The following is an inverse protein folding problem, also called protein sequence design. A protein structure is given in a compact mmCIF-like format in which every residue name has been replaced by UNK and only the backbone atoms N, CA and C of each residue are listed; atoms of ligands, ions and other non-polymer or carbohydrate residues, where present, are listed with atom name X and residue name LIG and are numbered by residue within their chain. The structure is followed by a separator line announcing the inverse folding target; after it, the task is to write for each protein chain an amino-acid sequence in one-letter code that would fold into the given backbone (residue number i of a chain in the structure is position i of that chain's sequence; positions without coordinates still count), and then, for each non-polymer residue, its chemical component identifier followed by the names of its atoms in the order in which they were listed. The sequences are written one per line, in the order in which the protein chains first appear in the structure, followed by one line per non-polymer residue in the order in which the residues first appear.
data_IF_653101605442
#
_entry.id   IF_653101605442
#
_cell.length_a   1.000
_cell.length_b   1.000
_cell.length_c   1.000
_cell.angle_alpha   90.00
_cell.angle_beta   90.00
_cell.angle_gamma   90.00
#
_symmetry.space_group_name_H-M   'P 1'
#
loop_
_entity.id
_entity.type
_entity.pdbx_description
1 polymer ?
#
# COMPACT_ATOMS: atom_id res chain seq x y z
N UNK A 1 2.12 16.94 -13.95
CA UNK A 1 0.28 16.70 -12.93
C UNK A 1 0.87 16.66 -11.41
N UNK A 2 0.05 16.82 -10.81
CA UNK A 2 0.22 17.36 -9.03
C UNK A 2 -0.76 16.04 -8.37
N UNK A 3 -0.07 15.11 -7.83
CA UNK A 3 -1.00 14.17 -7.15
C UNK A 3 -0.82 14.51 -5.39
N UNK A 4 -1.90 14.49 -4.95
CA UNK A 4 -2.72 13.86 -3.47
C UNK A 4 -2.08 12.65 -3.14
N UNK A 5 -1.19 12.97 -2.17
CA UNK A 5 -1.06 11.04 -1.39
C UNK A 5 -1.45 11.21 -0.27
N UNK A 6 -2.45 10.40 -0.04
CA UNK A 6 -2.46 9.97 1.51
C UNK A 6 -2.64 8.32 1.25
N UNK A 7 -2.23 8.03 3.02
CA UNK A 7 -2.15 5.97 3.17
C UNK A 7 -2.71 6.06 4.44
N UNK A 8 -2.61 4.80 5.25
CA UNK A 8 -2.71 4.36 6.58
C UNK A 8 -3.64 5.00 7.35
N UNK A 9 -5.12 5.42 6.44
CA UNK A 9 -6.01 6.73 7.46
C UNK A 9 -6.34 6.04 8.54
N UNK A 10 -6.62 4.68 8.56
CA UNK A 10 -7.35 4.01 9.74
C UNK A 10 -8.98 4.60 9.92
N UNK A 11 -9.46 4.96 9.27
CA UNK A 11 -10.71 5.68 9.54
C UNK A 11 -11.63 4.36 10.33
N UNK A 12 -11.21 3.32 10.54
CA UNK A 12 -12.02 2.38 11.69
C UNK A 12 -11.31 2.48 12.91
N UNK A 13 -10.62 3.50 14.06
CA UNK A 13 -10.24 3.67 14.65
C UNK A 13 -9.98 5.22 15.05
N UNK A 14 -10.47 6.03 13.93
CA UNK A 14 -10.38 7.43 13.58
C UNK A 14 -11.92 7.93 12.65
N UNK A 15 -12.90 7.53 13.09
CA UNK A 15 -13.61 7.56 11.92
C UNK A 15 -14.08 9.08 11.79
N UNK A 16 -13.60 10.40 12.71
CA UNK A 16 -14.24 11.62 12.56
C UNK A 16 -13.02 12.45 12.03
N UNK A 17 -11.81 11.66 11.79
CA UNK A 17 -10.93 12.47 10.68
C UNK A 17 -11.42 12.82 9.61
N UNK A 18 -11.40 14.42 9.13
CA UNK A 18 -12.25 14.86 7.96
C UNK A 18 -10.78 15.26 7.05
N UNK A 19 -10.73 14.52 6.03
CA UNK A 19 -9.36 15.22 4.98
C UNK A 19 -9.98 15.97 4.06
N UNK A 20 -9.14 17.16 3.59
CA UNK A 20 -9.35 18.02 2.26
C UNK A 20 -8.97 17.68 1.15
N UNK A 21 -9.27 18.10 -0.02
CA UNK A 21 -8.43 17.96 -0.83
C UNK A 21 -7.51 19.54 -1.25
N UNK A 22 -6.45 18.99 -2.01
CA UNK A 22 -5.43 19.69 -1.71
C UNK A 22 -5.74 21.01 -3.02
N UNK A 23 -5.86 22.51 -2.91
CA UNK A 23 -6.25 23.32 -3.76
C UNK A 23 -5.80 22.88 -5.49
N UNK A 24 -4.31 22.47 -5.27
CA UNK A 24 -3.72 22.41 -6.86
C UNK A 24 -3.59 21.08 -6.83
N UNK A 25 -4.21 19.89 -6.79
CA UNK A 25 -4.41 18.55 -6.88
C UNK A 25 -5.16 18.37 -8.51
N UNK A 26 -4.00 17.54 -8.99
CA UNK A 26 -4.88 16.96 -10.34
C UNK A 26 -5.82 15.73 -10.02
N UNK A 27 -5.19 15.44 -8.98
CA UNK A 27 -5.60 13.30 -8.57
C UNK A 27 -5.37 13.32 -7.26
N UNK A 28 -5.79 12.45 -6.51
CA UNK A 28 -5.47 12.24 -5.70
C UNK A 28 -5.06 10.25 -5.28
N UNK A 29 -4.18 10.34 -4.80
CA UNK A 29 -4.18 8.98 -4.72
C UNK A 29 -4.25 8.04 -3.44
N UNK A 30 -4.90 7.23 -2.90
CA UNK A 30 -5.02 6.33 -1.91
C UNK A 30 -3.98 5.07 -1.98
N UNK A 31 -2.93 5.13 -1.19
CA UNK A 31 -2.28 3.99 -1.07
C UNK A 31 -2.40 3.14 -0.17
N UNK A 32 -3.61 2.44 0.42
CA UNK A 32 -3.63 1.76 0.99
C UNK A 32 -4.25 2.26 2.56
N UNK A 33 -4.77 1.09 3.40
CA UNK A 33 -5.28 0.83 4.82
C UNK A 33 -6.17 2.79 5.30
N UNK A 34 -7.16 2.91 4.11
CA UNK A 34 -8.23 3.80 4.61
C UNK A 34 -9.13 3.19 5.60
N UNK A 35 -9.31 2.56 5.61
CA UNK A 35 -10.44 1.23 6.59
C UNK A 35 -10.79 -0.03 6.35
N UNK A 36 -11.39 -0.50 7.89
CA UNK A 36 -11.25 -1.86 8.18
C UNK A 36 -12.32 -2.08 9.03
N UNK A 37 -12.69 -3.47 9.13
CA UNK A 37 -14.05 -4.36 9.58
C UNK A 37 -13.33 -4.66 10.91
N UNK A 38 -12.49 -5.02 10.77
CA UNK A 38 -11.55 -5.55 12.42
C UNK A 38 -12.38 -5.42 13.74
N UNK A 39 -12.48 -6.28 14.43
CA UNK A 39 -12.98 -6.16 15.77
C UNK A 39 -13.08 -4.70 16.28
N UNK A 40 -14.15 -3.95 16.98
CA UNK A 40 -13.54 -2.93 17.57
C UNK A 40 -13.66 -1.45 16.52
N UNK A 41 -13.71 -2.03 15.14
CA UNK A 41 -14.25 -0.87 13.91
C UNK A 41 -14.92 -0.13 14.51
N UNK A 42 -14.84 1.67 14.22
CA UNK A 42 -16.00 2.19 14.53
C UNK A 42 -16.39 3.05 12.98
N UNK A 43 -15.66 1.99 12.02
CA UNK A 43 -15.88 2.88 10.65
C UNK A 43 -17.78 2.27 10.03
N UNK A 44 -18.27 3.28 10.16
CA UNK A 44 -20.12 3.42 9.46
C UNK A 44 -19.70 2.66 7.75
N UNK A 45 -21.10 2.00 7.86
CA UNK A 45 -21.38 1.72 6.46
C UNK A 45 -20.38 0.04 5.97
N UNK A 46 -20.32 0.29 4.52
CA UNK A 46 -20.20 -1.20 4.10
C UNK A 46 -19.00 -1.03 2.74
N UNK A 47 -18.13 0.41 3.07
CA UNK A 47 -17.36 0.89 1.61
C UNK A 47 -15.85 1.33 2.54
N UNK A 48 -15.80 0.49 3.34
CA UNK A 48 -14.38 0.91 3.99
C UNK A 48 -14.10 2.37 4.01
N UNK A 49 -14.75 3.18 4.18
CA UNK A 49 -14.82 4.70 4.39
C UNK A 49 -14.20 5.21 2.89
N UNK A 50 -14.25 4.44 1.89
CA UNK A 50 -14.14 5.00 0.49
C UNK A 50 -15.10 6.23 0.09
N UNK A 51 -15.98 6.18 0.35
CA UNK A 51 -17.62 7.24 -0.19
C UNK A 51 -16.93 8.63 0.10
N UNK A 52 -16.19 8.79 1.28
CA UNK A 52 -15.56 9.98 1.46
C UNK A 52 -14.74 10.77 0.49
N UNK A 53 -14.20 9.85 -0.67
CA UNK A 53 -13.04 10.35 -1.38
C UNK A 53 -13.94 10.19 -3.18
N UNK A 54 -15.02 9.64 -2.94
CA UNK A 54 -15.26 9.57 -4.03
C UNK A 54 -15.81 10.63 -5.32
N UNK A 55 -15.53 10.59 -6.32
CA UNK A 55 -16.00 11.86 -6.98
C UNK A 55 -17.34 11.53 -7.54
N UNK A 56 -17.92 11.29 -7.90
CA UNK A 56 -19.65 10.86 -7.57
C UNK A 56 -20.38 11.50 -6.33
N UNK A 57 -19.55 11.79 -5.31
CA UNK A 57 -20.14 11.97 -3.70
C UNK A 57 -19.23 13.45 -3.40
N UNK A 58 -18.79 14.24 -4.24
CA UNK A 58 -18.13 15.79 -4.46
C UNK A 58 -16.64 15.67 -4.35
N UNK A 59 -15.70 14.66 -4.19
CA UNK A 59 -14.41 14.63 -4.13
C UNK A 59 -13.71 15.65 -5.56
N UNK A 60 -12.87 16.43 -5.96
CA UNK A 60 -13.26 17.62 -7.19
C UNK A 60 -11.73 17.29 -7.68
N UNK A 61 -11.46 15.92 -7.70
CA UNK A 61 -10.67 15.43 -8.87
C UNK A 61 -10.86 13.77 -9.03
N UNK A 62 -10.58 13.20 -10.09
CA UNK A 62 -10.08 11.71 -10.08
C UNK A 62 -9.23 11.35 -8.82
N UNK A 63 -9.65 10.05 -8.25
CA UNK A 63 -9.02 9.30 -7.29
C UNK A 63 -8.16 7.87 -7.98
N UNK A 64 -7.37 7.42 -7.64
CA UNK A 64 -7.04 6.33 -7.55
C UNK A 64 -6.82 5.23 -5.95
N UNK A 65 -6.70 4.10 -6.30
CA UNK A 65 -7.03 3.57 -5.28
C UNK A 65 -6.24 1.78 -5.43
N UNK A 66 -5.19 1.69 -4.21
CA UNK A 66 -4.37 0.18 -4.29
C UNK A 66 -4.86 0.15 -2.72
N UNK A 67 -5.61 -1.29 -2.56
CA UNK A 67 -5.63 -1.35 -1.13
C UNK A 67 -4.59 -2.03 -0.36
N UNK A 68 -4.71 -1.78 1.28
CA UNK A 68 -3.58 -1.55 2.12
C UNK A 68 -4.38 -3.87 2.42
N UNK A 69 -3.25 -3.85 3.45
CA UNK A 69 -3.13 -4.88 4.13
C UNK A 69 -4.77 -4.56 5.12
N UNK A 70 -4.85 -3.98 5.96
CA UNK A 70 -5.99 -3.71 6.72
C UNK A 70 -7.32 -3.51 6.63
N UNK A 71 -7.82 -3.50 5.08
CA UNK A 71 -8.79 -3.92 4.61
C UNK A 71 -9.67 -4.86 4.77
N UNK A 72 -8.49 -6.06 4.93
CA UNK A 72 -8.65 -7.92 4.63
C UNK A 72 -9.01 -8.49 6.17
N UNK A 73 -8.60 -7.37 7.41
CA UNK A 73 -8.58 -7.36 8.43
C UNK A 73 -9.88 -8.14 9.03
N UNK A 74 -9.84 -9.41 9.62
CA UNK A 74 -11.02 -10.51 10.04
C UNK A 74 -12.47 -10.44 8.88
N UNK A 75 -11.56 -10.64 7.86
CA UNK A 75 -12.12 -10.82 6.77
C UNK A 75 -12.17 -11.97 5.66
N UNK A 76 -12.50 -12.59 4.83
CA UNK A 76 -12.11 -14.07 4.03
C UNK A 76 -11.60 -12.74 2.44
N UNK A 77 -10.35 -13.29 1.87
CA UNK A 77 -9.57 -12.32 1.59
C UNK A 77 -10.12 -12.02 0.15
N UNK A 78 -10.53 -13.22 -0.65
CA UNK A 78 -11.16 -13.55 -1.77
C UNK A 78 -12.71 -12.51 -2.49
N UNK A 79 -13.04 -12.78 -1.18
CA UNK A 79 -14.69 -11.85 -1.44
C UNK A 79 -14.44 -10.87 -1.03
N UNK A 80 -13.29 -10.85 0.29
CA UNK A 80 -13.32 -8.84 0.50
C UNK A 80 -12.59 -7.77 -0.76
N UNK A 81 -11.55 -8.86 -1.26
CA UNK A 81 -11.00 -8.32 -2.95
C UNK A 81 -12.16 -7.90 -3.81
N UNK A 82 -12.92 -8.77 -4.27
CA UNK A 82 -14.15 -8.79 -4.87
C UNK A 82 -15.19 -7.55 -4.92
N UNK A 83 -15.41 -7.53 -3.41
CA UNK A 83 -15.99 -6.24 -2.47
C UNK A 83 -15.20 -4.84 -2.73
N UNK A 84 -13.90 -4.85 -2.33
CA UNK A 84 -13.33 -3.67 -2.76
C UNK A 84 -13.39 -3.19 -3.84
N UNK A 85 -13.21 -3.91 -5.33
CA UNK A 85 -13.04 -3.27 -6.54
C UNK A 85 -14.91 -3.16 -6.91
N UNK A 86 -16.03 -3.85 -6.52
CA UNK A 86 -16.75 -3.14 -6.76
C UNK A 86 -17.45 -1.97 -5.82
N UNK A 87 -16.86 -1.99 -4.90
CA UNK A 87 -17.03 -0.68 -4.23
C UNK A 87 -16.76 0.32 -5.19
N UNK A 88 -15.50 0.24 -5.56
CA UNK A 88 -14.29 1.37 -6.64
C UNK A 88 -15.60 1.73 -7.53
N UNK A 89 -15.46 0.87 -8.26
CA UNK A 89 -16.21 0.93 -9.60
C UNK A 89 -17.73 1.67 -9.17
N UNK A 90 -18.96 1.24 -7.96
CA UNK A 90 -19.67 2.10 -7.23
C UNK A 90 -19.27 3.86 -6.92
N UNK A 91 -18.66 4.08 -6.30
CA UNK A 91 -18.19 5.14 -6.11
C UNK A 91 -17.09 6.40 -7.08
N UNK A 92 -17.25 5.20 -8.62
CA UNK A 92 -16.43 6.08 -9.70
C UNK A 92 -14.62 6.40 -8.88
N UNK A 93 -14.44 5.63 -8.04
CA UNK A 93 -12.87 5.68 -8.08
C UNK A 93 -12.12 4.36 -8.64
N UNK A 94 -11.23 4.70 -9.11
CA UNK A 94 -10.33 3.78 -10.17
C UNK A 94 -9.45 2.85 -9.21
N UNK A 95 -9.73 1.82 -9.67
CA UNK A 95 -9.36 0.39 -9.22
C UNK A 95 -8.36 0.56 -9.45
N UNK A 96 -6.92 -0.33 -8.77
CA UNK A 96 -5.53 -0.05 -8.92
C UNK A 96 -4.49 -1.19 -8.79
N UNK A 97 -5.44 -2.29 -8.05
CA UNK A 97 -4.80 -3.46 -7.67
C UNK A 97 -4.41 -4.40 -8.77
N UNK A 98 -3.34 -4.66 -9.28
CA UNK A 98 -2.43 -5.28 -10.53
C UNK A 98 -3.57 -4.79 -12.03
N UNK A 99 -3.40 -3.46 -11.82
CA UNK A 99 -4.28 -2.72 -12.91
C UNK A 99 -2.79 -1.33 -13.20
N UNK A 100 -3.26 -1.22 -14.55
CA UNK A 100 -2.73 -0.12 -14.96
C UNK A 100 -3.51 0.75 -15.88
N UNK A 101 -3.49 2.21 -15.15
CA UNK A 101 -4.13 3.17 -16.04
C UNK A 101 -3.30 4.54 -16.38
N UNK A 102 -3.60 5.12 -17.80
CA UNK A 102 -3.38 5.95 -17.89
C UNK A 102 -3.99 7.37 -18.16
N UNK A 103 -3.17 8.46 -17.66
CA UNK A 103 -3.92 9.27 -17.74
C UNK A 103 -3.01 10.69 -18.12
N UNK A 104 -4.07 11.50 -19.51
CA UNK A 104 -2.70 12.49 -19.78
C UNK A 104 -1.00 11.33 -20.49
N UNK A 105 -0.18 11.86 -20.17
CA UNK A 105 1.41 11.27 -20.90
C UNK A 105 1.59 10.55 -19.30
N UNK A 106 1.01 9.87 -18.33
CA UNK A 106 0.91 9.62 -16.81
C UNK A 106 0.70 8.12 -17.06
N UNK A 107 1.55 6.79 -16.71
CA UNK A 107 1.20 5.90 -16.91
C UNK A 107 1.08 5.45 -14.99
N UNK A 108 0.24 4.95 -14.45
CA UNK A 108 0.04 4.43 -12.94
C UNK A 108 -0.26 3.27 -13.30
N UNK A 109 0.97 2.47 -12.41
CA UNK A 109 1.36 0.90 -12.40
C UNK A 109 1.06 0.58 -11.05
N UNK A 110 -0.28 0.25 -10.38
CA UNK A 110 -0.47 -0.10 -8.90
C UNK A 110 -0.50 -1.72 -8.74
N UNK A 111 -0.57 -2.15 -7.43
CA UNK A 111 -0.61 -3.43 -6.49
C UNK A 111 -0.32 -3.03 -5.02
N UNK A 112 -1.22 -4.07 -3.82
CA UNK A 112 -0.57 -3.89 -2.65
C UNK A 112 0.40 -4.40 -2.72
N UNK A 113 1.21 -5.52 -3.19
CA UNK A 113 2.62 -5.76 -3.14
C UNK A 113 2.58 -6.53 -2.30
N UNK A 114 1.77 -6.83 -1.03
CA UNK A 114 2.68 -7.32 0.03
C UNK A 114 4.25 -7.70 -0.04
N UNK A 115 4.83 -8.55 0.99
CA UNK A 115 5.33 -9.09 1.47
C UNK A 115 6.13 -10.42 1.37
N UNK A 116 7.07 -10.59 0.29
CA UNK A 116 7.52 -11.68 0.36
C UNK A 116 8.73 -11.95 1.69
N UNK A 117 8.84 -11.22 2.32
CA UNK A 117 9.56 -11.79 3.54
C UNK A 117 11.30 -12.09 3.10
N UNK A 118 11.73 -11.67 1.97
CA UNK A 118 13.36 -12.29 1.44
C UNK A 118 14.31 -10.51 1.78
N UNK A 119 13.21 -9.50 1.82
CA UNK A 119 14.38 -8.25 1.71
C UNK A 119 15.55 -8.41 2.80
N UNK A 120 15.55 -8.61 3.95
CA UNK A 120 16.80 -8.76 4.52
C UNK A 120 17.80 -9.84 4.03
N UNK A 121 17.75 -10.65 3.51
CA UNK A 121 18.49 -11.45 2.62
C UNK A 121 18.63 -12.34 1.58
N UNK A 122 17.83 -10.91 0.30
CA UNK A 122 18.02 -11.42 -0.77
C UNK A 122 19.20 -11.20 -1.63
N UNK A 123 20.51 -10.77 -1.23
CA UNK A 123 21.91 -11.22 -1.54
C UNK A 123 22.64 -12.42 -0.93
N UNK A 124 21.94 -13.10 0.01
CA UNK A 124 22.30 -14.35 0.82
C UNK A 124 22.33 -15.19 0.44
N UNK A 125 23.19 -16.46 0.66
CA UNK A 125 23.27 -18.11 0.02
C UNK A 125 21.85 -18.51 0.48
N UNK A 126 21.17 -19.40 -0.43
CA UNK A 126 19.71 -19.74 -0.19
C UNK A 126 19.56 -20.48 0.94
N UNK A 127 20.57 -20.80 1.80
CA UNK A 127 20.24 -21.73 3.05
C UNK A 127 20.09 -20.15 4.36
N UNK A 128 20.87 -19.48 3.99
CA UNK A 128 20.74 -18.60 4.95
C UNK A 128 19.41 -17.40 4.12
N UNK A 129 19.09 -17.59 3.63
CA UNK A 129 17.80 -16.93 2.68
C UNK A 129 16.67 -17.44 3.68
N UNK A 130 16.75 -18.92 3.37
CA UNK A 130 15.39 -19.57 3.95
C UNK A 130 15.61 -19.63 5.78
N UNK A 131 16.49 -19.52 6.22
CA UNK A 131 16.87 -19.03 7.72
C UNK A 131 15.88 -17.98 8.04
N UNK A 132 16.66 -16.84 7.12
CA UNK A 132 15.80 -15.22 7.80
C UNK A 132 14.81 -15.03 7.30
N UNK A 133 13.96 -16.06 6.33
CA UNK A 133 12.55 -16.06 5.66
C UNK A 133 12.27 -16.66 6.84
N UNK A 134 12.57 -17.78 7.62
CA UNK A 134 11.92 -18.14 8.62
C UNK A 134 11.75 -17.99 9.89
N UNK A 135 13.08 -16.53 10.08
CA UNK A 135 12.76 -15.85 11.40
C UNK A 135 11.45 -14.90 10.85
N UNK A 136 11.52 -13.87 9.41
CA UNK A 136 10.81 -12.95 9.34
C UNK A 136 8.94 -13.72 9.02
N UNK A 137 8.76 -14.81 8.96
CA UNK A 137 7.36 -15.59 9.06
C UNK A 137 7.05 -15.81 10.58
N UNK A 138 7.78 -15.97 11.10
CA UNK A 138 7.48 -16.29 12.55
C UNK A 138 7.57 -15.40 13.39
N UNK A 139 8.22 -13.74 12.73
CA UNK A 139 7.66 -12.49 13.77
C UNK A 139 6.16 -11.83 13.07
N UNK A 140 6.17 -12.30 11.85
CA UNK A 140 5.08 -11.96 10.88
C UNK A 140 4.02 -12.29 11.32
N UNK A 141 3.39 -14.12 11.70
CA UNK A 141 2.55 -14.72 12.23
C UNK A 141 2.15 -14.57 13.69
N UNK A 142 3.13 -14.18 14.24
CA UNK A 142 2.41 -13.41 15.76
C UNK A 142 1.33 -12.24 15.47
N UNK A 143 1.69 -11.78 14.79
CA UNK A 143 0.68 -10.22 14.16
C UNK A 143 -0.57 -10.90 13.61
N UNK A 144 -0.04 -11.68 12.10
CA UNK A 144 -1.48 -12.20 11.46
C UNK A 144 -2.07 -13.02 12.30
N UNK A 145 -1.90 -13.16 13.49
CA UNK A 145 -3.05 -14.53 13.95
C UNK A 145 -4.19 -13.40 14.43
N UNK A 146 -3.73 -12.21 14.67
CA UNK A 146 -4.23 -11.90 15.51
C UNK A 146 -5.44 -10.81 14.92
N UNK A 147 -4.85 -10.37 13.13
CA UNK A 147 -5.74 -9.79 12.40
C UNK A 147 -6.94 -10.52 11.85
N UNK A 148 -7.26 -12.29 11.94
CA UNK A 148 -8.50 -12.66 12.03
C UNK A 148 -8.40 -12.65 10.17
N UNK A 149 -7.91 -12.18 9.40
CA UNK A 149 -7.92 -12.90 8.18
C UNK A 149 -8.13 -14.16 7.78
N UNK A 150 -8.78 -14.67 7.06
CA UNK A 150 -9.08 -16.11 6.16
C UNK A 150 -9.25 -16.06 4.53
N UNK A 151 -8.57 -17.26 4.18
CA UNK A 151 -8.34 -17.47 2.60
C UNK A 151 -8.95 -18.83 2.49
N UNK A 152 -9.93 -19.35 2.13
CA UNK A 152 -10.28 -20.55 1.80
C UNK A 152 -10.78 -21.21 3.31
N UNK A 153 -10.91 -20.65 3.87
CA UNK A 153 -11.84 -21.46 4.88
C UNK A 153 -10.13 -21.54 6.61
N UNK A 154 -9.09 -21.13 6.16
CA UNK A 154 -8.29 -21.15 6.39
C UNK A 154 -7.45 -19.45 6.76
N UNK A 155 -6.37 -19.31 8.18
CA UNK A 155 -5.66 -18.48 8.64
C UNK A 155 -5.27 -17.98 7.40
N UNK A 156 -4.98 -16.83 7.56
CA UNK A 156 -4.22 -16.67 6.04
C UNK A 156 -2.91 -16.05 6.63
N UNK A 157 -1.96 -16.32 6.73
CA UNK A 157 -0.20 -16.39 7.71
C UNK A 157 0.82 -16.26 6.49
N UNK A 158 1.72 -15.79 7.12
CA UNK A 158 2.95 -15.51 6.29
C UNK A 158 3.49 -16.13 4.51
N UNK A 159 3.10 -17.35 4.97
CA UNK A 159 3.43 -18.32 3.83
C UNK A 159 2.56 -18.21 2.63
N UNK A 160 0.99 -17.61 2.80
CA UNK A 160 -0.30 -17.62 1.98
C UNK A 160 0.66 -15.72 1.67
N UNK A 161 0.40 -14.97 2.42
CA UNK A 161 0.81 -13.52 1.79
C UNK A 161 2.24 -13.20 1.12
N UNK A 162 2.96 -14.41 1.18
CA UNK A 162 4.28 -14.46 0.51
C UNK A 162 3.79 -15.11 -1.14
N UNK A 163 3.10 -16.06 -1.62
CA UNK A 163 2.48 -16.63 -2.16
C UNK A 163 1.80 -15.29 -3.25
N UNK A 164 0.68 -14.47 -2.51
CA UNK A 164 0.19 -13.53 -3.09
C UNK A 164 1.04 -12.21 -3.36
N UNK A 165 2.12 -11.87 -2.73
CA UNK A 165 3.48 -10.75 -2.91
C UNK A 165 3.94 -11.30 -3.93
N UNK A 166 4.45 -12.67 -4.26
CA UNK A 166 4.92 -13.13 -5.75
C UNK A 166 4.55 -13.20 -6.86
N UNK A 167 2.58 -13.19 -6.98
CA UNK A 167 1.74 -12.89 -7.63
C UNK A 167 1.90 -11.40 -8.15
N UNK A 168 1.92 -10.58 -7.25
CA UNK A 168 2.15 -8.72 -7.40
C UNK A 168 3.47 -8.91 -7.95
N UNK A 169 4.62 -8.73 -7.77
CA UNK A 169 5.70 -8.51 -8.20
C UNK A 169 5.95 -8.97 -9.43
N UNK A 170 5.29 -10.61 -9.43
CA UNK A 170 5.52 -11.10 -11.06
C UNK A 170 4.89 -10.42 -12.09
N UNK A 171 3.44 -9.87 -11.15
CA UNK A 171 2.86 -9.18 -12.42
C UNK A 171 3.39 -7.38 -12.72
N UNK A 172 4.00 -6.92 -11.32
CA UNK A 172 4.81 -5.70 -11.63
C UNK A 172 5.91 -5.56 -12.46
N UNK A 173 6.89 -6.75 -12.41
CA UNK A 173 8.04 -6.99 -13.68
C UNK A 173 7.17 -6.94 -14.93
N UNK A 174 6.20 -7.29 -15.03
CA UNK A 174 5.52 -7.82 -16.42
C UNK A 174 4.83 -6.39 -16.93
N UNK A 175 4.17 -5.95 -15.67
CA UNK A 175 3.62 -4.58 -16.34
C UNK A 175 4.83 -2.92 -16.78
N UNK A 176 5.86 -3.16 -15.61
CA UNK A 176 6.74 -2.46 -16.13
C UNK A 176 7.68 -2.64 -17.03
N UNK A 177 7.94 -3.55 -17.66
CA UNK A 177 8.52 -3.95 -18.85
C UNK A 177 8.09 -3.32 -20.65
N UNK A 178 6.88 -3.46 -19.91
CA UNK A 178 5.79 -2.51 -21.15
C UNK A 178 6.45 -1.27 -21.40
N UNK A 179 7.46 -1.19 -22.67
CA UNK A 179 7.61 -0.04 -22.92
C UNK A 179 6.49 1.55 -22.87
N UNK A 180 6.69 2.38 -22.27
CA UNK A 180 5.72 3.50 -22.68
C UNK A 180 6.61 4.98 -22.71
N UNK A 181 5.95 5.59 -23.81
CA UNK A 181 6.44 7.15 -24.13
C UNK A 181 5.79 8.18 -23.11
N UNK A 182 5.81 8.08 -21.90
CA UNK A 182 5.58 8.96 -20.78
C UNK A 182 6.23 9.02 -19.46
N UNK A 183 5.63 9.08 -18.27
CA UNK A 183 6.32 9.46 -16.82
C UNK A 183 5.53 7.67 -16.11
N UNK A 184 6.55 6.87 -15.50
CA UNK A 184 5.79 6.28 -14.98
C UNK A 184 5.85 6.25 -13.48
N UNK A 185 4.12 6.20 -12.85
CA UNK A 185 4.18 6.23 -11.58
C UNK A 185 4.01 4.98 -11.09
N UNK A 186 4.55 3.93 -10.11
CA UNK A 186 4.34 3.25 -9.72
C UNK A 186 3.18 3.56 -8.02
N UNK A 187 2.24 2.78 -7.56
CA UNK A 187 1.83 2.72 -6.42
C UNK A 187 1.84 1.67 -5.81
N UNK A 188 2.23 1.75 -4.65
CA UNK A 188 1.70 0.39 -3.71
C UNK A 188 1.49 0.45 -2.19
N UNK A 189 0.95 -0.38 -1.61
CA UNK A 189 0.86 -0.18 -0.05
C UNK A 189 1.90 -0.33 0.84
N UNK A 190 2.77 -1.79 -0.11
CA UNK A 190 4.01 -2.07 0.92
C UNK A 190 5.37 -1.04 0.19
N UNK A 191 6.31 -1.04 1.18
CA UNK A 191 7.25 -0.42 0.53
C UNK A 191 8.14 -1.44 -0.47
N UNK A 192 8.54 -0.68 -1.43
CA UNK A 192 9.44 -1.53 -2.18
C UNK A 192 10.67 -1.87 -1.95
N UNK A 193 11.50 -1.17 -1.04
CA UNK A 193 13.13 -0.95 -0.63
C UNK A 193 12.96 -0.78 0.82
N UNK A 194 14.18 -0.91 1.74
CA UNK A 194 14.19 -1.13 2.56
C UNK A 194 14.96 -0.07 3.17
N UNK A 195 15.07 1.30 2.00
CA UNK A 195 15.41 2.43 2.41
C UNK A 195 14.06 3.19 2.89
N UNK A 196 13.13 2.95 2.51
CA UNK A 196 11.88 3.07 3.42
C UNK A 196 11.58 2.36 4.76
N UNK A 197 12.71 1.64 5.04
CA UNK A 197 12.68 1.01 6.62
C UNK A 197 12.31 2.41 7.94
N UNK A 198 11.66 1.87 8.97
CA UNK A 198 11.68 2.97 9.63
C UNK A 198 12.46 3.11 10.82
N UNK A 199 13.48 3.80 10.31
CA UNK A 199 14.93 3.71 11.27
C UNK A 199 14.81 3.91 13.21
N UNK A 200 13.35 4.12 13.50
CA UNK A 200 13.55 3.54 15.35
C UNK A 200 13.41 2.60 15.52
N UNK A 201 13.10 1.10 14.18
CA UNK A 201 12.69 -0.33 14.87
C UNK A 201 14.30 -0.88 14.56
N UNK A 202 15.10 -0.58 13.19
CA UNK A 202 15.77 -0.94 12.60
C UNK A 202 15.66 -2.26 11.76
N UNK A 203 16.69 -2.62 11.00
CA UNK A 203 16.86 -4.04 10.28
C UNK A 203 16.20 -5.19 11.52
N UNK A 204 15.13 -5.00 11.63
CA UNK A 204 14.63 -6.47 12.75
C UNK A 204 13.87 -7.74 11.89
N UNK A 205 13.73 -8.97 12.20
CA UNK A 205 13.00 -10.10 11.25
C UNK A 205 11.90 -9.24 10.63
N UNK A 206 10.86 -8.75 11.89
CA UNK A 206 9.65 -7.91 11.45
C UNK A 206 10.32 -7.14 9.93
N UNK A 207 11.05 -6.31 10.06
CA UNK A 207 10.92 -5.42 9.10
C UNK A 207 11.04 -5.93 7.82
N UNK A 208 10.96 -7.73 7.53
CA UNK A 208 10.63 -8.13 6.23
C UNK A 208 9.47 -8.59 5.74
N UNK A 209 8.66 -8.03 6.93
CA UNK A 209 7.01 -7.89 6.70
C UNK A 209 6.50 -6.81 6.41
N UNK A 210 7.13 -5.78 5.92
CA UNK A 210 6.82 -4.51 5.90
C UNK A 210 7.50 -3.58 4.75
N UNK A 211 8.69 -4.38 4.86
CA UNK A 211 9.54 -3.77 3.24
C UNK A 211 9.95 -4.70 2.32
N UNK A 212 10.13 -4.83 1.03
CA UNK A 212 10.80 -5.72 -0.22
C UNK A 212 11.89 -5.13 -0.41
N UNK A 213 12.67 -6.09 -1.34
CA UNK A 213 13.74 -5.12 -1.73
C UNK A 213 14.08 -5.22 -3.08
N UNK A 214 13.14 -4.74 -3.97
CA UNK A 214 13.24 -4.65 -5.24
C UNK A 214 13.75 -3.08 -5.92
N UNK A 215 15.01 -2.93 -5.56
CA UNK A 215 15.34 -1.73 -5.86
C UNK A 215 16.18 -1.95 -7.60
N UNK A 216 15.95 -3.15 -7.91
CA UNK A 216 16.04 -3.25 -9.48
C UNK A 216 14.96 -2.92 -10.47
N UNK A 217 13.99 -2.66 -9.73
CA UNK A 217 12.45 -2.07 -10.77
C UNK A 217 12.68 -0.28 -10.53
N UNK A 218 13.49 0.09 -9.11
CA UNK A 218 13.21 1.16 -8.82
C UNK A 218 13.77 2.11 -10.40
N UNK A 219 14.49 1.91 -11.23
CA UNK A 219 15.08 2.31 -12.37
C UNK A 219 13.59 2.73 -13.87
N UNK A 220 12.89 1.35 -13.43
CA UNK A 220 11.65 1.62 -14.42
C UNK A 220 10.42 2.41 -14.05
N UNK A 221 10.65 3.45 -12.92
CA UNK A 221 9.97 4.56 -12.56
C UNK A 221 10.02 5.70 -12.19
N UNK A 222 9.80 6.67 -12.49
CA UNK A 222 10.08 8.34 -12.06
C UNK A 222 9.74 8.44 -10.88
N UNK A 223 8.85 8.24 -10.45
CA UNK A 223 7.98 8.03 -8.91
C UNK A 223 7.53 6.84 -8.28
N UNK A 224 7.60 6.49 -6.91
CA UNK A 224 7.07 5.64 -6.05
C UNK A 224 6.40 5.73 -5.18
N UNK A 225 5.29 5.53 -5.11
CA UNK A 225 3.59 6.06 -4.52
C UNK A 225 4.00 4.88 -3.19
N UNK A 226 3.68 5.03 -1.71
CA UNK A 226 3.67 3.58 -1.03
C UNK A 226 2.94 3.60 0.52
N UNK A 227 2.61 2.95 0.98
CA UNK A 227 1.91 3.23 2.50
C UNK A 227 3.12 2.45 3.76
N UNK A 228 1.97 1.93 4.24
CA UNK A 228 2.27 0.54 5.72
C UNK A 228 3.07 0.72 6.83
N UNK A 229 4.07 2.04 6.56
CA UNK A 229 4.95 1.91 7.96
C UNK A 229 4.82 2.91 8.63
N UNK A 230 3.67 3.45 8.78
CA UNK A 230 3.20 5.03 8.76
C UNK A 230 4.98 5.58 9.80
N UNK A 231 5.72 6.18 8.87
CA UNK A 231 6.54 6.84 9.08
C UNK A 231 7.02 7.39 7.04
N UNK A 232 6.53 8.55 7.76
CA UNK A 232 6.79 9.03 5.69
C UNK A 232 8.01 9.25 5.69
N UNK A 233 8.37 9.07 4.17
CA UNK A 233 9.73 9.02 3.40
C UNK A 233 9.49 9.79 2.20
N UNK A 234 10.80 9.95 1.81
CA UNK A 234 10.31 10.52 0.55
C UNK A 234 12.08 11.03 0.43
N UNK A 235 12.56 10.15 -0.79
CA UNK A 235 14.33 10.17 -0.64
C UNK A 235 14.04 9.74 -2.59
N UNK A 236 15.55 10.09 -3.16
CA UNK A 236 16.02 9.39 -4.90
C UNK A 236 16.84 8.32 -4.37
N UNK A 237 15.96 7.44 -5.35
CA UNK A 237 16.92 5.86 -5.31
C UNK A 237 17.48 5.48 -6.60
N UNK A 238 18.25 5.33 -6.98
CA UNK A 238 18.49 4.54 -8.54
C UNK A 238 17.29 5.46 -9.71
N UNK A 239 17.26 7.12 -9.46
CA UNK A 239 16.70 8.19 -10.19
C UNK A 239 15.23 7.72 -10.26
N UNK A 240 14.72 7.31 -9.38
CA UNK A 240 13.24 7.25 -8.82
C UNK A 240 13.32 7.78 -7.31
N UNK A 241 12.10 8.57 -7.61
CA UNK A 241 11.64 9.00 -6.18
C UNK A 241 10.94 8.54 -5.24
N UNK A 242 10.89 8.27 -4.07
CA UNK A 242 10.05 7.16 -3.12
C UNK A 242 9.51 7.98 -2.30
N UNK A 243 8.19 7.63 -2.58
CA UNK A 243 7.69 8.72 -1.18
C UNK A 243 6.56 8.36 -0.44
N UNK A 244 6.24 8.61 0.50
CA UNK A 244 5.14 8.29 1.76
C UNK A 244 4.30 9.33 2.07
N UNK A 245 3.01 9.16 2.84
CA UNK A 245 3.05 10.05 3.34
C UNK A 245 1.76 9.17 4.18
N UNK A 246 1.70 8.26 5.36
CA UNK A 246 1.11 8.07 5.96
C UNK A 246 0.43 8.68 7.23
N UNK A 247 -0.91 8.62 7.71
CA UNK A 247 -1.55 9.65 8.73
C UNK A 247 -0.79 8.22 9.80
N UNK A 248 -1.12 7.30 9.65
CA UNK A 248 -0.59 6.29 11.15
C UNK A 248 -2.27 5.95 12.45
N UNK A 249 -1.60 5.76 13.15
CA UNK A 249 -2.36 5.40 14.96
C UNK A 249 -1.92 6.78 15.87
N UNK A 250 -2.95 7.67 15.89
CA UNK A 250 -2.78 9.18 17.15
C UNK A 250 -2.31 8.46 18.43
N UNK A 251 -2.89 6.83 19.20
CA UNK A 251 -2.53 6.71 19.87
C UNK A 251 -0.85 6.45 19.97
N UNK A 252 -0.47 6.03 18.88
CA UNK A 252 0.66 5.68 18.89
C UNK A 252 1.79 7.13 18.60
N UNK A 253 1.34 8.37 18.29
CA UNK A 253 2.16 9.35 18.06
C UNK A 253 2.22 9.25 16.86
N UNK A 254 1.74 8.62 15.82
CA UNK A 254 2.38 8.39 14.24
C UNK A 254 2.44 9.14 13.07
N UNK A 255 1.28 10.42 13.77
CA UNK A 255 0.58 11.19 13.01
C UNK A 255 1.75 12.45 12.70
N UNK A 256 2.73 12.71 13.31
CA UNK A 256 3.72 13.49 13.49
C UNK A 256 4.14 14.15 12.21
N UNK A 257 4.24 13.55 10.91
CA UNK A 257 5.31 13.58 10.20
C UNK A 257 4.04 13.40 8.46
N UNK A 258 2.69 13.24 8.87
CA UNK A 258 0.93 13.46 8.03
C UNK A 258 0.99 14.84 6.97
N UNK A 259 0.71 15.15 6.13
CA UNK A 259 0.18 16.27 5.55
C UNK A 259 -0.23 16.01 4.91
N UNK A 260 -2.07 17.06 5.41
CA UNK A 260 -2.82 16.43 4.57
C UNK A 260 -3.30 16.78 3.42
N UNK A 261 -2.86 17.70 3.07
CA UNK A 261 -2.18 18.30 1.51
C UNK A 261 -1.50 18.43 0.76
N UNK A 262 -0.40 17.10 1.18
CA UNK A 262 0.58 16.59 0.59
C UNK A 262 0.64 16.14 -1.04
N UNK A 263 1.17 17.22 -1.43
CA UNK A 263 1.00 17.10 -3.39
C UNK A 263 2.90 16.55 -3.59
N UNK A 264 2.81 15.92 -4.47
CA UNK A 264 3.83 15.78 -5.52
C UNK A 264 3.77 16.11 -6.76
N UNK A 265 4.62 16.27 -7.72
CA UNK A 265 4.28 16.55 -8.87
C UNK A 265 5.22 15.58 -9.81
N UNK A 266 5.01 15.09 -10.92
CA UNK A 266 4.98 14.09 -11.61
C UNK A 266 5.29 14.82 -13.26
#
# INVERSE_FOLDING_TARGET
MKIQLLSDLHLEVQPDFLLRPAPDADLLVLAGDIGSYQYGSRLPGADFGLERFSPLRGWPVPVLYVPGNHEYDAVEFDATHARLRDTCERLGITWLERETVVMDKVRFVGTTLWSDFDALAQQARPAQQLKAREKAFRAANWYLRTTGTTRHGAPWLAEAVREQALVCQQWLREALAVPFDGTTVVVTHFAPSLHSADPRYGNVPGTAGFCNALDELLPLASLWLHGHLHCPSNYVHRGCRVVANPLGYAGKGEQQGFRERFCVAV
#
